data_IF_262788081157
#
_entry.id   IF_262788081157
#
_cell.length_a   1.000
_cell.length_b   1.000
_cell.length_c   1.000
_cell.angle_alpha   90.00
_cell.angle_beta   90.00
_cell.angle_gamma   90.00
#
_symmetry.space_group_name_H-M   'P 1'
#
loop_
_entity.id
_entity.type
_entity.pdbx_description
1 polymer ?
#
# COMPACT_ATOMS: atom_id res chain seq x y z
N UNK A 1 80.57 -11.43 -18.64
CA UNK A 1 79.59 -11.45 -18.80
C UNK A 1 78.90 -11.87 -16.93
N UNK A 2 78.36 -11.03 -16.12
CA UNK A 2 76.57 -10.84 -16.40
C UNK A 2 76.12 -11.64 -16.17
N UNK A 3 75.37 -11.60 -14.98
CA UNK A 3 74.02 -11.97 -15.00
C UNK A 3 73.62 -12.01 -12.96
N UNK A 4 72.86 -10.60 -12.98
CA UNK A 4 72.26 -10.22 -11.46
C UNK A 4 70.97 -9.90 -11.89
N UNK A 5 70.59 -11.43 -11.35
CA UNK A 5 68.96 -11.22 -10.85
C UNK A 5 68.40 -10.34 -9.75
N UNK A 6 67.32 -8.98 -10.63
CA UNK A 6 66.89 -8.55 -9.32
C UNK A 6 65.36 -8.57 -9.60
N UNK A 7 64.73 -9.72 -8.26
CA UNK A 7 63.88 -9.64 -7.85
C UNK A 7 62.95 -8.20 -7.85
N UNK A 8 61.62 -7.79 -8.63
CA UNK A 8 61.14 -6.57 -8.69
C UNK A 8 59.90 -6.75 -8.05
N UNK A 9 59.39 -6.64 -6.98
CA UNK A 9 58.18 -7.25 -5.66
C UNK A 9 57.06 -5.77 -6.24
N UNK A 10 56.24 -5.79 -6.75
CA UNK A 10 55.14 -5.06 -7.15
C UNK A 10 54.78 -5.13 -5.93
N UNK A 11 54.31 -3.87 -5.36
CA UNK A 11 53.22 -3.78 -4.71
C UNK A 11 52.26 -2.86 -5.10
N UNK A 12 51.31 -3.13 -5.39
CA UNK A 12 49.92 -2.59 -6.06
C UNK A 12 49.02 -2.39 -4.90
N UNK A 13 48.39 -0.90 -4.96
CA UNK A 13 47.84 -0.31 -4.20
C UNK A 13 46.42 -1.56 -3.87
N UNK A 14 46.35 -1.77 -2.89
CA UNK A 14 44.78 -2.21 -2.50
C UNK A 14 43.51 -1.32 -2.70
N UNK A 15 42.75 -0.89 -3.69
CA UNK A 15 41.50 -0.19 -3.56
C UNK A 15 40.61 -0.97 -2.40
N UNK A 16 40.72 -0.41 -1.23
CA UNK A 16 39.52 -0.73 -0.22
C UNK A 16 38.37 0.26 -1.27
N UNK A 17 37.49 -0.82 -2.25
CA UNK A 17 35.86 -0.50 -2.85
C UNK A 17 35.05 -0.28 -1.03
N UNK A 18 34.86 0.51 -0.96
CA UNK A 18 34.05 1.14 0.62
C UNK A 18 32.50 0.49 -0.44
N UNK A 19 32.07 -0.83 -0.01
CA UNK A 19 30.75 -1.19 0.00
C UNK A 19 30.16 0.15 0.31
N UNK A 20 29.03 1.00 -0.58
CA UNK A 20 28.25 1.96 0.02
C UNK A 20 27.23 1.33 0.46
N UNK A 21 26.76 0.75 1.71
CA UNK A 21 26.00 0.09 2.05
C UNK A 21 24.74 0.99 2.41
N UNK A 22 23.91 0.51 0.98
CA UNK A 22 22.54 1.09 0.96
C UNK A 22 21.88 0.85 1.96
N UNK A 23 21.82 1.92 2.79
CA UNK A 23 20.67 1.68 4.27
C UNK A 23 19.22 1.41 4.31
N UNK A 24 19.20 -0.12 3.71
CA UNK A 24 17.67 0.12 3.13
C UNK A 24 16.74 -0.15 4.40
N UNK A 25 15.71 1.31 4.25
CA UNK A 25 14.95 1.46 5.65
C UNK A 25 14.25 -0.22 6.06
N UNK A 26 14.22 0.11 7.01
CA UNK A 26 13.27 -1.27 7.82
C UNK A 26 12.28 -1.25 7.70
N UNK A 27 11.07 -2.29 7.72
CA UNK A 27 9.91 -2.52 7.54
C UNK A 27 9.41 -0.90 8.20
N UNK A 28 9.48 -0.99 9.98
CA UNK A 28 8.56 0.01 10.00
C UNK A 28 8.74 0.91 9.71
N UNK A 29 9.99 1.80 9.22
CA UNK A 29 10.31 2.85 8.67
C UNK A 29 9.07 2.83 6.99
N UNK A 30 9.37 1.74 6.41
CA UNK A 30 8.92 2.02 5.28
C UNK A 30 7.30 1.76 5.32
N UNK A 31 6.21 1.10 6.63
CA UNK A 31 5.21 1.74 6.77
C UNK A 31 4.45 2.83 7.19
N UNK A 32 5.46 3.80 7.97
CA UNK A 32 5.43 5.04 8.59
C UNK A 32 5.44 5.84 7.01
N UNK A 33 6.68 5.60 6.27
CA UNK A 33 6.56 6.07 5.14
C UNK A 33 5.35 5.90 4.12
N UNK A 34 4.54 4.90 4.15
CA UNK A 34 3.71 4.39 3.62
C UNK A 34 2.15 5.27 4.01
N UNK A 35 1.97 5.55 5.23
CA UNK A 35 1.30 6.38 5.94
C UNK A 35 1.19 8.14 5.45
N UNK A 36 2.27 8.29 5.86
CA UNK A 36 2.88 9.88 5.57
C UNK A 36 2.72 9.88 4.04
N UNK A 37 2.65 9.07 3.14
CA UNK A 37 2.72 9.27 1.18
C UNK A 37 1.19 9.28 1.37
N UNK A 38 0.23 8.56 2.09
CA UNK A 38 -1.36 8.72 2.40
C UNK A 38 -1.84 10.14 2.75
N UNK A 39 -1.02 10.78 3.71
CA UNK A 39 -2.10 11.63 4.41
C UNK A 39 -2.18 12.95 3.37
N UNK A 40 -3.33 13.57 3.33
CA UNK A 40 -3.82 14.44 2.19
C UNK A 40 -5.27 14.38 1.94
N UNK A 41 -5.38 15.05 0.80
CA UNK A 41 -6.94 14.94 0.32
C UNK A 41 -6.77 14.42 -1.31
N UNK A 42 -7.42 13.28 -1.82
CA UNK A 42 -7.42 13.02 -2.94
C UNK A 42 -8.72 12.33 -3.54
N UNK A 43 -8.68 13.05 -4.99
CA UNK A 43 -9.42 12.51 -5.96
C UNK A 43 -9.21 11.03 -6.38
N UNK A 44 -10.37 10.49 -6.52
CA UNK A 44 -10.25 9.16 -6.61
C UNK A 44 -11.10 8.58 -7.57
N UNK A 45 -10.79 7.73 -8.79
CA UNK A 45 -11.57 7.53 -9.88
C UNK A 45 -11.93 5.72 -9.36
N UNK A 46 -12.75 4.83 -9.25
CA UNK A 46 -12.94 3.73 -9.12
C UNK A 46 -13.70 2.51 -10.36
N UNK A 47 -13.20 1.85 -10.51
CA UNK A 47 -13.35 0.94 -11.61
C UNK A 47 -13.74 -0.04 -11.21
N UNK A 48 -14.71 0.00 -11.34
CA UNK A 48 -15.31 -2.19 -11.10
C UNK A 48 -14.86 -2.96 -12.12
N UNK A 49 -14.42 -4.46 -12.00
CA UNK A 49 -13.96 -4.98 -12.98
C UNK A 49 -14.80 -6.30 -13.12
N UNK A 50 -14.84 -6.79 -14.68
CA UNK A 50 -15.30 -7.99 -14.72
C UNK A 50 -14.24 -9.45 -14.45
N UNK A 51 -14.48 -10.19 -14.67
CA UNK A 51 -14.02 -11.62 -14.37
C UNK A 51 -12.75 -11.59 -15.37
N UNK A 52 -12.95 -11.05 -16.58
CA UNK A 52 -12.28 -11.28 -17.66
C UNK A 52 -11.03 -9.62 -17.74
N UNK A 53 -10.95 -8.82 -16.68
CA UNK A 53 -10.47 -7.74 -16.47
C UNK A 53 -10.89 -6.66 -16.89
N UNK A 54 -11.81 -6.17 -17.79
CA UNK A 54 -12.81 -5.56 -18.77
C UNK A 54 -13.28 -4.98 -17.81
N UNK A 55 -13.49 -3.07 -17.77
CA UNK A 55 -13.99 -1.96 -17.12
C UNK A 55 -15.70 -2.23 -17.05
N UNK A 56 -16.19 -2.75 -15.64
CA UNK A 56 -17.78 -3.02 -15.81
C UNK A 56 -18.59 -1.40 -15.56
N UNK A 57 -18.27 -0.73 -14.73
CA UNK A 57 -18.07 0.99 -14.56
C UNK A 57 -17.45 1.42 -13.83
N UNK A 58 -16.97 2.76 -14.12
CA UNK A 58 -16.22 3.60 -13.38
C UNK A 58 -16.77 4.84 -12.95
N UNK A 59 -16.65 5.09 -11.00
CA UNK A 59 -17.32 6.12 -10.70
C UNK A 59 -15.79 7.03 -9.84
N UNK A 60 -16.28 7.90 -9.71
CA UNK A 60 -15.30 9.22 -9.18
C UNK A 60 -16.11 9.11 -7.73
N UNK A 61 -14.78 9.75 -7.02
CA UNK A 61 -14.79 10.14 -5.41
C UNK A 61 -13.67 10.71 -4.69
N UNK A 62 -13.71 11.03 -3.73
CA UNK A 62 -12.91 11.73 -2.78
C UNK A 62 -12.00 10.44 -1.39
N UNK A 63 -10.96 10.90 -0.88
CA UNK A 63 -10.45 10.11 0.20
C UNK A 63 -10.18 11.56 0.81
N UNK A 64 -9.77 11.45 1.85
CA UNK A 64 -9.16 12.28 2.95
C UNK A 64 -8.63 11.65 4.12
N UNK A 65 -7.35 12.16 4.08
CA UNK A 65 -6.51 11.38 5.31
C UNK A 65 -5.62 12.30 6.08
N UNK A 66 -5.71 12.23 6.91
CA UNK A 66 -4.68 12.88 8.18
C UNK A 66 -4.32 12.21 9.24
N UNK A 67 -3.39 13.04 10.23
CA UNK A 67 -2.52 12.09 11.33
C UNK A 67 -3.52 12.92 12.33
N UNK A 68 -3.92 11.27 13.36
CA UNK A 68 -4.69 11.25 14.33
C UNK A 68 -3.11 11.05 15.89
N UNK A 69 -2.13 10.42 15.20
CA UNK A 69 -1.17 10.03 16.28
C UNK A 69 -0.07 10.08 15.09
N UNK A 70 0.72 11.18 14.90
CA UNK A 70 1.92 11.22 13.92
C UNK A 70 2.50 10.13 13.98
N UNK A 71 2.75 9.54 13.03
CA UNK A 71 3.85 8.25 12.57
C UNK A 71 3.31 6.42 13.00
N UNK A 72 2.08 7.08 13.27
CA UNK A 72 1.08 5.45 14.21
C UNK A 72 -0.63 5.61 13.82
N UNK A 73 -0.95 6.34 14.12
CA UNK A 73 -2.20 6.41 13.55
C UNK A 73 -2.87 7.52 12.33
N UNK A 74 -3.88 7.07 11.42
CA UNK A 74 -3.84 8.55 10.49
C UNK A 74 -5.44 7.99 10.57
N UNK A 75 -6.64 8.86 10.70
CA UNK A 75 -7.78 8.94 9.95
C UNK A 75 -8.14 9.36 9.06
N UNK A 76 -9.17 8.54 8.21
CA UNK A 76 -9.79 9.12 6.84
C UNK A 76 -11.58 8.81 6.75
N UNK A 77 -11.67 9.62 5.73
CA UNK A 77 -12.85 9.52 5.06
C UNK A 77 -12.98 9.16 4.02
N UNK A 78 -13.90 8.11 3.46
CA UNK A 78 -13.91 8.39 1.70
C UNK A 78 -15.51 8.51 1.49
N UNK A 79 -15.95 9.26 0.39
CA UNK A 79 -16.99 9.61 -0.26
C UNK A 79 -17.13 9.70 -1.49
N UNK A 80 -18.25 8.44 -2.10
CA UNK A 80 -18.60 7.79 -3.49
C UNK A 80 -20.06 8.69 -3.90
N UNK A 81 -20.32 9.83 -3.96
CA UNK A 81 -21.73 10.50 -4.28
C UNK A 81 -22.58 9.10 -5.41
N UNK A 82 -21.93 8.89 -6.02
CA UNK A 82 -22.91 7.98 -7.28
C UNK A 82 -23.19 6.43 -6.90
N UNK A 83 -22.53 5.96 -5.90
CA UNK A 83 -22.96 4.84 -4.65
C UNK A 83 -23.59 5.07 -3.69
N UNK A 84 -23.64 6.47 -3.11
CA UNK A 84 -23.95 7.00 -1.73
C UNK A 84 -23.32 6.46 -0.67
N UNK A 85 -22.15 6.38 -0.95
CA UNK A 85 -21.26 5.59 0.48
C UNK A 85 -20.51 6.77 0.71
N UNK A 86 -20.53 6.58 2.17
CA UNK A 86 -19.38 7.59 2.80
C UNK A 86 -18.92 6.26 3.48
N UNK A 87 -17.54 6.56 3.97
CA UNK A 87 -16.39 5.36 5.02
C UNK A 87 -15.85 5.83 6.09
N UNK A 88 -15.66 5.98 7.34
CA UNK A 88 -14.47 6.40 8.18
C UNK A 88 -13.42 5.07 8.03
N UNK A 89 -12.15 5.74 7.82
CA UNK A 89 -11.31 4.80 7.68
C UNK A 89 -10.18 4.80 8.70
N UNK A 90 -9.35 3.96 9.35
CA UNK A 90 -8.28 3.94 10.16
C UNK A 90 -7.06 3.28 9.91
N UNK A 91 -5.89 3.70 9.50
CA UNK A 91 -4.59 3.16 9.45
C UNK A 91 -4.03 3.22 10.60
N UNK A 92 -3.22 1.86 11.07
CA UNK A 92 -2.06 2.53 12.25
C UNK A 92 -1.14 1.27 12.05
N UNK A 93 0.01 1.35 12.11
CA UNK A 93 1.32 0.34 12.87
C UNK A 93 1.18 -0.11 13.77
N UNK A 94 1.08 -1.44 13.76
CA UNK A 94 1.13 -2.11 15.26
C UNK A 94 2.86 -3.11 15.15
N UNK A 95 3.95 -2.34 15.88
CA UNK A 95 4.74 -3.01 16.41
C UNK A 95 4.88 -4.25 16.62
N UNK A 96 4.11 -4.63 17.91
CA UNK A 96 4.52 -5.68 18.53
C UNK A 96 4.17 -6.68 18.00
N UNK A 97 2.59 -6.58 17.24
CA UNK A 97 2.55 -8.00 16.00
C UNK A 97 2.88 -8.07 14.88
N UNK A 98 3.78 -6.54 14.18
CA UNK A 98 5.01 -6.48 13.17
C UNK A 98 3.49 -6.34 11.82
N UNK A 99 2.46 -5.48 12.04
CA UNK A 99 1.64 -5.44 11.50
C UNK A 99 1.36 -3.92 10.86
N UNK A 100 0.75 -3.43 9.76
CA UNK A 100 0.23 -2.46 9.45
C UNK A 100 -1.69 -2.53 8.65
N UNK A 101 -2.29 -2.26 9.76
CA UNK A 101 -3.63 -2.24 9.90
C UNK A 101 -4.31 -1.50 9.33
N UNK A 102 -5.38 -1.86 8.37
CA UNK A 102 -6.61 -1.14 8.08
C UNK A 102 -8.12 -1.10 8.73
N UNK A 103 -8.80 -0.19 9.52
CA UNK A 103 -9.98 -0.80 9.20
C UNK A 103 -11.07 0.25 8.80
N UNK A 104 -11.98 -0.08 8.13
CA UNK A 104 -13.17 0.82 7.58
C UNK A 104 -14.71 0.66 8.28
N UNK A 105 -15.34 1.23 7.84
CA UNK A 105 -16.97 1.41 8.70
C UNK A 105 -17.55 1.94 7.50
N UNK A 106 -18.19 1.38 6.83
CA UNK A 106 -19.20 2.03 5.35
C UNK A 106 -20.60 2.60 6.20
N UNK A 107 -21.69 3.03 5.44
CA UNK A 107 -22.69 3.39 5.51
C UNK A 107 -23.84 2.21 6.11
N UNK A 108 -23.24 1.05 5.85
CA UNK A 108 -23.63 -0.05 6.07
C UNK A 108 -23.64 -0.60 8.08
N UNK A 109 -22.95 0.19 8.36
CA UNK A 109 -22.29 0.13 9.44
C UNK A 109 -21.58 -0.90 9.98
N UNK A 110 -21.03 -2.15 8.51
CA UNK A 110 -20.16 -3.22 8.71
C UNK A 110 -18.25 -2.90 8.65
N UNK A 111 -17.84 -2.97 10.00
CA UNK A 111 -16.16 -3.20 10.28
C UNK A 111 -15.91 -4.22 8.96
N UNK A 112 -14.94 -3.60 8.14
CA UNK A 112 -14.12 -4.31 7.41
C UNK A 112 -12.70 -4.11 8.11
N UNK A 113 -11.67 -5.35 8.97
CA UNK A 113 -10.31 -5.41 9.08
C UNK A 113 -9.88 -6.03 7.84
N UNK A 114 -8.48 -5.10 7.61
CA UNK A 114 -7.57 -5.78 6.96
C UNK A 114 -6.18 -5.55 7.45
N UNK A 115 -5.65 -6.29 7.36
CA UNK A 115 -3.93 -6.81 7.81
C UNK A 115 -2.77 -6.66 6.80
N UNK A 116 -1.27 -6.30 7.10
CA UNK A 116 -0.37 -6.29 6.13
C UNK A 116 0.78 -6.51 6.81
N UNK A 117 2.39 -7.35 6.70
CA UNK A 117 3.11 -7.14 7.38
C UNK A 117 3.73 -5.84 6.83
N UNK A 118 4.69 -5.32 8.11
CA UNK A 118 4.93 -4.04 7.99
C UNK A 118 6.05 -3.89 6.97
N UNK A 119 5.78 -2.58 6.06
CA UNK A 119 6.39 -2.48 4.84
C UNK A 119 6.05 -3.34 3.52
N UNK A 120 5.15 -4.19 4.01
CA UNK A 120 4.27 -4.46 2.64
C UNK A 120 3.10 -3.60 1.91
N UNK A 121 2.81 -3.77 1.35
CA UNK A 121 1.44 -3.11 -0.01
C UNK A 121 0.67 -3.51 0.31
N UNK A 122 0.32 -5.07 -0.15
CA UNK A 122 -0.72 -6.07 0.17
C UNK A 122 -1.29 -6.19 1.62
N UNK A 123 -2.66 -5.70 1.78
CA UNK A 123 -3.93 -5.94 3.10
C UNK A 123 -4.57 -7.13 2.55
N UNK A 124 -5.19 -7.94 3.04
CA UNK A 124 -5.95 -8.52 3.46
C UNK A 124 -7.13 -8.75 4.35
N UNK A 125 -8.61 -9.61 4.21
CA UNK A 125 -9.44 -8.95 5.37
C UNK A 125 -9.39 -10.77 5.80
N UNK A 126 -9.85 -10.65 7.04
CA UNK A 126 -10.25 -11.88 7.46
C UNK A 126 -11.18 -12.77 6.73
N UNK A 127 -11.63 -13.68 6.50
CA UNK A 127 -12.48 -14.61 5.76
C UNK A 127 -13.89 -14.15 6.78
N UNK A 128 -15.15 -13.88 5.42
CA UNK A 128 -16.11 -13.47 5.82
C UNK A 128 -17.40 -14.03 5.40
N UNK A 129 -18.14 -14.27 6.04
CA UNK A 129 -19.48 -14.81 5.34
C UNK A 129 -20.59 -13.77 4.26
N UNK A 130 -20.22 -14.26 2.97
CA UNK A 130 -20.76 -13.54 2.26
C UNK A 130 -22.40 -13.37 1.90
N UNK A 131 -22.67 -12.53 1.20
CA UNK A 131 -24.41 -12.97 0.68
C UNK A 131 -25.40 -13.82 0.59
N UNK A 132 -24.40 -14.77 -0.33
CA UNK A 132 -25.28 -15.85 -0.52
C UNK A 132 -24.75 -17.39 0.09
N UNK A 133 -24.16 -16.69 1.56
CA UNK A 133 -23.87 -18.14 2.27
C UNK A 133 -22.72 -18.54 2.61
N UNK A 134 -21.67 -18.35 1.26
CA UNK A 134 -20.41 -18.39 1.02
C UNK A 134 -19.44 -17.80 2.16
N UNK A 135 -18.32 -18.16 1.84
CA UNK A 135 -17.00 -17.26 2.52
C UNK A 135 -16.33 -16.54 1.70
N UNK A 136 -15.99 -14.91 1.58
CA UNK A 136 -15.07 -14.38 1.18
C UNK A 136 -14.08 -13.89 1.91
N UNK A 137 -13.19 -13.38 0.50
CA UNK A 137 -12.15 -12.76 1.48
C UNK A 137 -11.64 -11.88 0.50
N UNK A 138 -11.05 -10.25 1.27
CA UNK A 138 -10.27 -9.37 0.19
C UNK A 138 -9.55 -9.25 0.35
N UNK A 139 -8.37 -9.00 -0.59
CA UNK A 139 -7.07 -8.31 -1.14
C UNK A 139 -7.15 -6.81 -1.65
N UNK A 140 -6.43 -6.02 -1.09
CA UNK A 140 -5.97 -4.98 -1.18
C UNK A 140 -4.65 -4.94 -1.59
N UNK A 141 -4.19 -4.32 -2.63
CA UNK A 141 -2.58 -4.26 -2.63
C UNK A 141 -2.78 -2.40 -3.15
N UNK A 142 -1.50 -1.49 -2.97
CA UNK A 142 -1.18 -0.50 -3.47
C UNK A 142 0.24 -0.74 -3.98
N UNK A 143 -0.24 0.19 -4.64
CA UNK A 143 1.20 0.49 -6.18
C UNK A 143 1.45 1.52 -6.93
N UNK A 144 2.33 1.76 -7.80
CA UNK A 144 3.04 2.94 -8.43
C UNK A 144 2.78 4.43 -7.64
N UNK A 145 3.24 4.01 -6.55
CA UNK A 145 3.35 5.39 -5.35
C UNK A 145 4.19 6.24 -5.99
N UNK A 146 3.98 7.63 -6.26
CA UNK A 146 4.35 9.35 -6.06
C UNK A 146 3.85 9.51 -4.90
N UNK A 147 4.66 11.15 -5.17
CA UNK A 147 4.35 11.73 -4.60
C UNK A 147 2.91 12.12 -4.57
N UNK A 148 2.38 12.28 -5.55
CA UNK A 148 0.77 12.82 -5.95
C UNK A 148 -0.47 11.74 -6.60
N UNK A 149 0.66 10.86 -6.71
CA UNK A 149 -0.48 9.73 -6.90
C UNK A 149 -0.40 8.43 -6.59
N UNK A 150 -0.96 7.40 -6.57
CA UNK A 150 -1.19 5.50 -6.09
C UNK A 150 -2.13 5.46 -7.00
N UNK A 151 -1.86 4.12 -6.81
CA UNK A 151 -3.12 2.90 -7.73
C UNK A 151 -3.14 1.75 -6.26
N UNK A 152 -4.47 1.17 -6.22
CA UNK A 152 -5.22 0.49 -5.32
C UNK A 152 -5.41 -0.86 -6.37
N UNK A 153 -5.42 -1.94 -5.75
CA UNK A 153 -6.54 -2.56 -6.44
C UNK A 153 -7.13 -3.42 -5.88
N UNK A 154 -8.32 -4.08 -5.59
CA UNK A 154 -9.22 -4.76 -4.85
C UNK A 154 -9.39 -6.49 -5.81
N UNK A 155 -8.63 -7.16 -4.93
CA UNK A 155 -9.06 -8.50 -5.22
C UNK A 155 -10.11 -9.49 -4.39
N UNK A 156 -10.76 -10.07 -4.46
CA UNK A 156 -11.69 -11.18 -3.81
C UNK A 156 -11.83 -12.84 -4.39
N UNK A 157 -11.70 -13.63 -3.05
CA UNK A 157 -11.48 -14.87 -3.25
C UNK A 157 -12.58 -15.49 -2.47
N UNK A 158 -12.98 -16.59 -2.76
CA UNK A 158 -14.34 -17.14 -2.11
C UNK A 158 -13.63 -18.67 -2.02
N UNK A 159 -12.43 -19.08 -1.69
CA UNK A 159 -11.95 -20.45 -1.88
C UNK A 159 -10.82 -20.18 -0.73
N UNK A 160 -10.80 -18.90 0.72
CA UNK A 160 -9.93 -19.22 1.52
C UNK A 160 -8.78 -18.29 0.98
N UNK A 161 -8.29 -17.59 -0.25
CA UNK A 161 -7.26 -17.01 -0.59
C UNK A 161 -6.62 -17.87 -1.53
N UNK A 162 -7.31 -18.93 -2.57
CA UNK A 162 -6.08 -19.95 -3.04
C UNK A 162 -6.26 -19.25 -4.52
N UNK A 163 -7.47 -18.77 -4.71
CA UNK A 163 -7.32 -18.08 -6.04
C UNK A 163 -8.29 -17.03 -5.85
N UNK A 164 -8.19 -15.57 -6.41
CA UNK A 164 -8.56 -14.19 -6.97
C UNK A 164 -9.03 -14.03 -8.20
N UNK A 165 -9.97 -13.31 -8.32
CA UNK A 165 -10.82 -12.52 -9.01
C UNK A 165 -10.70 -11.07 -8.55
N UNK A 166 -11.00 -10.45 -9.79
CA UNK A 166 -10.84 -9.04 -9.91
C UNK A 166 -11.65 -8.23 -8.93
N UNK A 167 -12.05 -7.40 -8.36
CA UNK A 167 -12.87 -7.11 -8.07
C UNK A 167 -13.00 -5.66 -8.27
N UNK A 168 -12.26 -4.44 -7.84
CA UNK A 168 -11.79 -3.05 -8.37
C UNK A 168 -10.48 -2.46 -8.71
N UNK A 169 -10.19 -1.67 -9.56
CA UNK A 169 -9.13 -0.95 -9.60
C UNK A 169 -9.27 0.62 -9.35
N UNK A 170 -8.46 1.55 -8.59
CA UNK A 170 -8.58 2.72 -7.39
C UNK A 170 -7.54 3.62 -8.16
N UNK A 171 -7.62 4.62 -8.79
CA UNK A 171 -6.51 5.41 -9.19
C UNK A 171 -6.80 6.74 -8.17
N UNK A 172 -5.77 6.81 -7.92
CA UNK A 172 -5.48 8.15 -6.86
C UNK A 172 -4.92 8.90 -7.31
N UNK A 173 -5.36 10.43 -6.95
CA UNK A 173 -4.68 12.02 -7.69
C UNK A 173 -5.15 12.64 -6.41
N UNK A 174 -3.61 13.37 -6.07
CA UNK A 174 -3.39 14.32 -5.07
C UNK A 174 -4.41 15.72 -5.38
N UNK A 175 -5.40 16.66 -4.54
CA UNK A 175 -5.88 17.18 -5.13
C UNK A 175 -5.11 18.17 -5.10
N UNK A 176 -4.45 19.45 -5.79
CA UNK A 176 -3.96 20.39 -5.13
C UNK A 176 -4.41 21.08 -4.37
N UNK A 177 -3.73 21.36 -3.10
CA UNK A 177 -3.97 22.53 -2.51
C UNK A 177 -4.08 23.66 -3.11
N UNK A 178 -5.31 24.43 -2.77
CA UNK A 178 -5.52 26.12 -3.81
C UNK A 178 -4.41 26.51 -3.23
N UNK A 179 -3.78 27.44 -3.58
CA UNK A 179 -2.85 28.54 -3.34
C UNK A 179 -3.57 29.69 -2.69
N UNK A 180 -3.69 29.83 -1.12
CA UNK A 180 -3.89 30.56 -0.20
C UNK A 180 -3.81 32.39 -0.88
#
# INVERSE_FOLDING_TARGET
MRALLIVAVLLGPVSMAAAQASTESTPMERSVQQLRNTVGRWAVTTEFLKEDGSVARAVTGTYEFAWVVPDRVVSGKSEIPELKQTSGILFFVNETAQVIEMVAVGADGRLWEMIGPLGGEVRTTPEFKAADGGTGQLRFTRYNVTTDAFESKMEYSEDGGATWKPGNHQQFRRESVPAE
#
